data_IF_332189628892
#
_entry.id   IF_332189628892
#
_cell.length_a   1.000
_cell.length_b   1.000
_cell.length_c   1.000
_cell.angle_alpha   90.00
_cell.angle_beta   90.00
_cell.angle_gamma   90.00
#
_symmetry.space_group_name_H-M   'P 1'
#
loop_
_entity.id
_entity.type
_entity.pdbx_description
1 polymer ?
#
# COMPACT_ATOMS: atom_id res chain seq x y z
N UNK A 1 -5.25 11.43 -4.73
CA UNK A 1 -4.55 10.59 -3.93
C UNK A 1 -5.44 9.65 -3.16
N UNK A 2 -5.59 8.60 -2.75
CA UNK A 2 -6.42 8.45 -1.46
C UNK A 2 -5.80 9.32 -0.12
N UNK A 3 -6.72 8.44 0.70
CA UNK A 3 -5.59 8.89 2.38
C UNK A 3 -4.78 8.50 3.00
N UNK A 4 -4.01 9.21 3.07
CA UNK A 4 -2.20 8.63 3.48
C UNK A 4 -2.62 7.48 4.17
N UNK A 5 -1.16 6.85 3.69
CA UNK A 5 -1.13 5.19 4.51
C UNK A 5 -0.11 5.54 5.54
N UNK A 6 0.12 4.64 6.61
CA UNK A 6 1.17 5.07 7.32
C UNK A 6 1.55 3.40 7.35
N UNK A 7 3.09 3.63 7.24
CA UNK A 7 3.70 2.22 7.39
C UNK A 7 4.62 2.09 8.32
N UNK A 8 5.28 0.73 8.92
CA UNK A 8 6.60 0.32 9.83
C UNK A 8 7.37 -0.70 8.71
N UNK A 9 8.72 0.50 8.95
CA UNK A 9 9.29 -0.72 8.21
C UNK A 9 10.40 -1.55 9.30
N UNK A 10 10.98 -2.79 9.23
CA UNK A 10 12.19 -2.90 9.98
C UNK A 10 13.10 -3.78 9.45
N UNK A 11 14.60 -3.28 9.74
CA UNK A 11 15.86 -4.00 8.80
C UNK A 11 15.36 -3.87 7.65
N UNK A 12 14.42 -3.12 6.91
CA UNK A 12 14.29 -2.91 5.66
C UNK A 12 12.86 -3.62 4.84
N UNK A 13 12.95 -4.31 5.65
CA UNK A 13 11.51 -5.11 5.41
C UNK A 13 10.34 -4.55 5.49
N UNK A 14 8.88 -4.24 5.08
CA UNK A 14 7.70 -4.07 5.09
C UNK A 14 7.31 -4.69 6.31
N UNK A 15 6.56 -4.21 7.40
CA UNK A 15 5.90 -5.01 8.95
C UNK A 15 4.47 -4.64 8.76
N UNK A 16 4.07 -3.38 8.67
CA UNK A 16 3.12 -3.09 8.60
C UNK A 16 2.31 -1.69 7.72
N UNK A 17 0.92 -1.56 7.39
CA UNK A 17 0.45 -0.47 6.90
C UNK A 17 -0.84 -0.27 7.65
N UNK A 18 -1.42 1.34 7.76
CA UNK A 18 -2.81 1.50 8.42
C UNK A 18 -3.13 2.68 7.47
N UNK A 19 -4.36 2.40 7.76
CA UNK A 19 -5.35 3.44 7.28
C UNK A 19 -6.41 4.20 7.54
N UNK A 20 -6.95 5.39 7.59
CA UNK A 20 -5.78 6.45 7.66
C UNK A 20 -5.32 6.66 8.54
N UNK A 21 -4.02 7.40 7.74
CA UNK A 21 -3.11 7.89 9.01
C UNK A 21 -3.17 9.38 8.93
N UNK A 22 -3.03 9.84 9.87
CA UNK A 22 -2.90 10.73 10.59
C UNK A 22 -2.09 11.98 11.15
N UNK A 23 -2.50 12.95 9.91
CA UNK A 23 -0.96 14.09 10.14
C UNK A 23 -1.71 15.07 10.09
N UNK A 24 -0.99 16.56 10.34
CA UNK A 24 -1.19 17.83 10.47
C UNK A 24 -1.45 17.93 8.85
N UNK A 25 -2.46 19.38 8.93
CA UNK A 25 -2.73 19.50 7.18
C UNK A 25 -1.31 19.78 6.80
N UNK A 26 -0.06 20.88 7.26
CA UNK A 26 0.56 21.30 6.66
C UNK A 26 1.59 20.04 5.95
N UNK A 27 1.99 18.83 6.69
CA UNK A 27 2.69 17.66 6.41
C UNK A 27 2.00 16.90 5.66
N UNK A 28 0.26 16.27 5.43
CA UNK A 28 0.03 16.31 4.79
C UNK A 28 -0.11 17.09 3.22
N UNK A 29 -0.16 18.12 3.17
CA UNK A 29 0.32 19.12 2.22
C UNK A 29 1.40 18.93 1.51
N UNK A 30 2.32 19.24 2.34
CA UNK A 30 3.93 18.30 1.70
C UNK A 30 4.00 17.14 1.27
N UNK A 31 3.31 16.36 1.83
CA UNK A 31 3.50 14.85 1.66
C UNK A 31 2.92 15.16 -0.06
N UNK A 32 1.34 15.34 0.21
CA UNK A 32 0.59 15.34 -1.26
C UNK A 32 1.35 15.72 -2.36
N UNK A 33 1.50 17.03 -2.29
CA UNK A 33 2.80 18.01 -3.57
C UNK A 33 4.19 17.37 -3.74
N UNK A 34 4.66 16.52 -2.76
CA UNK A 34 5.92 15.51 -3.38
C UNK A 34 5.69 14.30 -4.30
N UNK A 35 4.54 13.63 -3.30
CA UNK A 35 4.13 12.89 -4.05
C UNK A 35 3.57 12.91 -5.64
N UNK A 36 2.86 14.10 -5.93
CA UNK A 36 2.16 14.42 -6.73
C UNK A 36 3.00 14.97 -7.91
N UNK A 37 4.12 15.26 -7.77
CA UNK A 37 5.52 16.13 -8.68
C UNK A 37 6.02 14.77 -8.70
N UNK A 38 6.31 13.95 -8.00
CA UNK A 38 6.58 12.61 -8.56
C UNK A 38 6.43 11.99 -9.61
N UNK A 39 5.04 11.64 -9.47
CA UNK A 39 4.52 10.94 -10.23
C UNK A 39 3.68 11.50 -11.78
N UNK A 40 3.84 13.44 -11.58
CA UNK A 40 3.68 13.87 -12.86
C UNK A 40 4.79 13.97 -13.46
N UNK A 41 6.21 13.91 -12.66
CA UNK A 41 7.41 14.18 -13.84
C UNK A 41 7.79 12.19 -14.57
N UNK A 42 7.36 11.27 -13.96
CA UNK A 42 7.39 10.22 -14.47
C UNK A 42 6.39 9.87 -15.48
N UNK A 43 5.06 10.37 -15.28
CA UNK A 43 4.06 10.02 -16.19
C UNK A 43 4.43 11.27 -17.56
N UNK A 44 5.02 12.20 -17.63
CA UNK A 44 5.62 13.17 -18.29
C UNK A 44 6.02 12.35 -19.05
N UNK A 45 7.55 11.95 -18.90
CA UNK A 45 8.76 11.42 -19.58
C UNK A 45 7.72 10.35 -20.35
N UNK A 46 7.10 9.25 -19.66
CA UNK A 46 6.62 8.21 -20.14
C UNK A 46 6.22 8.56 -21.15
N UNK A 47 5.23 9.76 -21.41
CA UNK A 47 4.06 10.40 -22.33
C UNK A 47 5.26 10.82 -23.65
N UNK A 48 6.31 11.30 -23.26
CA UNK A 48 7.03 12.15 -23.97
C UNK A 48 7.74 10.99 -25.10
N UNK A 49 7.91 9.42 -24.53
CA UNK A 49 8.40 8.44 -24.91
C UNK A 49 7.61 7.35 -25.80
N UNK A 50 5.90 7.78 -25.52
CA UNK A 50 4.78 7.82 -26.91
C UNK A 50 4.20 6.42 -25.74
N UNK A 51 4.11 6.58 -24.41
CA UNK A 51 3.40 5.54 -23.30
C UNK A 51 2.50 6.09 -23.28
N UNK A 52 1.60 5.73 -22.34
CA UNK A 52 0.19 6.80 -21.58
C UNK A 52 0.86 6.41 -20.37
N UNK A 53 1.41 5.93 -19.36
CA UNK A 53 2.04 6.28 -17.97
C UNK A 53 1.21 6.20 -17.09
N UNK A 54 -0.35 5.28 -17.85
CA UNK A 54 -1.88 5.13 -16.44
C UNK A 54 -0.80 3.78 -15.46
N UNK A 55 -1.40 4.13 -14.81
CA UNK A 55 -1.01 3.16 -13.26
C UNK A 55 -1.65 3.40 -12.08
N UNK A 56 -1.31 2.58 -10.97
CA UNK A 56 -1.37 3.18 -9.76
C UNK A 56 0.59 3.50 -9.28
N UNK A 57 0.42 4.53 -8.26
CA UNK A 57 1.96 4.45 -7.80
C UNK A 57 1.87 4.56 -6.38
N UNK A 58 2.69 3.62 -5.85
CA UNK A 58 2.82 3.56 -4.75
C UNK A 58 4.09 4.68 -4.68
N UNK A 59 3.64 5.91 -3.34
CA UNK A 59 5.00 6.98 -3.20
C UNK A 59 5.28 7.08 -1.80
N UNK A 60 6.54 6.56 -1.42
CA UNK A 60 6.90 6.61 0.02
C UNK A 60 7.55 7.79 0.25
N UNK A 61 6.91 7.71 1.44
CA UNK A 61 7.98 9.28 2.00
C UNK A 61 8.12 9.43 3.67
N UNK A 62 8.75 9.79 3.96
CA UNK A 62 9.52 9.62 5.31
C UNK A 62 9.38 10.97 6.26
N UNK A 63 8.41 11.37 6.85
CA UNK A 63 7.87 12.28 8.26
C UNK A 63 8.76 12.45 9.02
N UNK A 64 9.75 13.66 8.98
CA UNK A 64 10.41 13.86 9.80
C UNK A 64 10.06 14.57 11.47
N UNK A 65 10.85 14.07 12.49
CA UNK A 65 10.27 14.67 13.96
C UNK A 65 9.57 16.29 13.99
N UNK A 66 10.57 16.99 13.17
CA UNK A 66 10.48 18.76 12.79
C UNK A 66 8.97 18.93 11.77
N UNK A 67 8.27 17.96 11.46
CA UNK A 67 7.53 18.19 10.42
C UNK A 67 7.96 18.08 8.99
N UNK A 68 8.94 18.38 8.54
CA UNK A 68 9.33 18.43 7.57
C UNK A 68 9.19 17.25 6.67
N UNK A 69 9.12 17.07 5.40
CA UNK A 69 8.63 15.54 4.53
C UNK A 69 9.75 14.86 3.66
N UNK A 70 10.32 13.92 3.76
CA UNK A 70 11.27 13.97 2.21
C UNK A 70 10.98 12.83 1.34
N UNK A 71 11.09 12.80 0.09
CA UNK A 71 10.84 11.90 -0.55
C UNK A 71 11.73 10.37 -0.67
N UNK A 72 11.69 9.08 -0.29
CA UNK A 72 11.74 8.22 -0.32
C UNK A 72 11.97 7.28 -1.78
N UNK A 73 11.00 6.79 -2.11
CA UNK A 73 10.51 6.15 -3.70
C UNK A 73 9.25 6.38 -3.82
N UNK A 74 9.08 6.08 -5.39
CA UNK A 74 8.27 5.72 -6.45
C UNK A 74 8.41 4.55 -7.14
N UNK A 75 6.75 3.85 -6.52
CA UNK A 75 6.70 2.57 -7.43
C UNK A 75 5.73 2.41 -8.39
N UNK A 76 5.96 2.48 -9.72
CA UNK A 76 4.59 2.78 -10.78
C UNK A 76 4.00 1.44 -11.17
N UNK A 77 3.29 0.80 -9.77
CA UNK A 77 2.86 -0.37 -9.51
C UNK A 77 2.26 -0.32 -8.25
N UNK A 78 1.27 -1.53 -7.94
CA UNK A 78 0.83 -1.50 -6.73
C UNK A 78 1.72 -2.20 -5.88
N UNK A 79 1.65 -1.51 -4.51
CA UNK A 79 3.27 -1.81 -3.46
C UNK A 79 3.00 -2.36 -2.16
N UNK A 80 3.65 -3.02 -1.33
CA UNK A 80 3.19 -3.63 0.00
C UNK A 80 2.48 -2.60 0.87
N UNK A 81 3.01 -1.50 0.90
CA UNK A 81 1.97 -0.49 1.67
C UNK A 81 0.77 -0.31 1.16
N UNK A 82 0.55 -0.03 0.29
CA UNK A 82 -0.63 -0.66 -0.52
C UNK A 82 -1.87 -1.03 0.00
N UNK A 83 -1.31 -2.63 0.65
CA UNK A 83 -2.29 -3.98 0.42
C UNK A 83 -3.45 -3.33 1.47
N UNK A 84 -2.85 -2.42 2.96
CA UNK A 84 -4.17 -2.12 3.53
C UNK A 84 -5.07 -2.01 2.71
N UNK A 85 -5.58 -1.26 1.71
CA UNK A 85 -6.28 -0.77 0.67
C UNK A 85 -7.75 -1.74 0.47
N UNK A 86 -7.42 -3.42 0.75
CA UNK A 86 -7.73 -4.15 0.51
C UNK A 86 -9.07 -4.09 1.29
N UNK A 87 -8.55 -3.65 2.81
CA UNK A 87 -9.18 -3.72 3.62
C UNK A 87 -10.53 -2.43 4.39
N UNK A 88 -9.03 -1.15 3.78
CA UNK A 88 -9.80 -0.19 3.88
C UNK A 88 -10.69 0.78 2.80
N UNK A 89 -10.36 0.26 1.66
CA UNK A 89 -10.68 1.96 0.58
C UNK A 89 -12.03 0.28 -0.35
N UNK A 90 -12.62 1.35 -1.10
CA UNK A 90 -13.90 0.84 -1.84
C UNK A 90 -13.34 -0.24 -2.57
N UNK A 91 -12.44 0.73 -3.11
CA UNK A 91 -11.50 -0.13 -4.34
C UNK A 91 -9.18 -0.56 -3.63
N UNK A 92 -9.50 -1.60 -3.87
CA UNK A 92 -8.02 -1.78 -3.47
C UNK A 92 -7.10 -1.29 -4.76
N UNK A 93 -5.86 -1.35 -4.25
CA UNK A 93 -4.61 -0.10 -4.92
C UNK A 93 -4.77 -1.49 -6.68
N UNK A 94 -4.77 -2.74 -6.38
CA UNK A 94 -5.01 -4.06 -7.56
C UNK A 94 -6.11 -3.17 -8.49
N UNK A 95 -7.18 -3.44 -8.17
CA UNK A 95 -8.69 -2.88 -8.43
C UNK A 95 -8.37 -1.31 -9.24
N UNK A 96 -7.64 -0.50 -8.57
CA UNK A 96 -7.51 0.74 -8.99
C UNK A 96 -6.40 0.87 -10.39
N UNK A 97 -5.75 -0.11 -9.94
CA UNK A 97 -4.64 -0.58 -10.93
C UNK A 97 -5.11 -1.25 -12.28
N UNK A 98 -5.96 -2.02 -12.03
CA UNK A 98 -6.74 -2.99 -13.09
C UNK A 98 -7.09 -1.91 -13.64
N UNK A 99 -8.07 -0.85 -13.54
CA UNK A 99 -8.74 0.36 -13.68
C UNK A 99 -7.86 1.37 -14.64
N UNK A 100 -6.89 1.71 -14.03
CA UNK A 100 -6.07 2.47 -14.57
C UNK A 100 -5.33 2.20 -16.14
N UNK A 101 -4.80 0.94 -16.07
CA UNK A 101 -4.04 0.38 -17.30
C UNK A 101 -4.98 0.28 -18.30
N UNK A 102 -6.16 -0.46 -18.13
CA UNK A 102 -7.50 -0.53 -18.82
C UNK A 102 -8.51 0.82 -19.54
N UNK A 103 -7.54 2.11 -18.88
CA UNK A 103 -8.01 3.51 -19.53
C UNK A 103 -9.34 3.84 -18.87
N UNK A 104 -10.39 2.75 -18.00
CA UNK A 104 -11.53 3.19 -17.27
C UNK A 104 -11.48 4.02 -16.36
N UNK A 105 -12.59 5.00 -15.75
CA UNK A 105 -12.51 5.91 -14.90
C UNK A 105 -12.43 5.71 -13.55
N UNK A 106 -11.33 6.57 -13.00
CA UNK A 106 -10.83 6.48 -11.49
C UNK A 106 -11.92 7.75 -10.56
N UNK A 107 -12.86 7.89 -9.78
CA UNK A 107 -13.33 9.00 -9.09
C UNK A 107 -12.90 8.96 -7.74
N UNK A 108 -12.97 9.82 -7.14
CA UNK A 108 -12.70 10.19 -5.39
C UNK A 108 -13.47 9.10 -4.70
N UNK A 109 -14.63 8.83 -5.60
CA UNK A 109 -15.38 7.47 -4.38
C UNK A 109 -14.85 5.94 -4.80
N UNK A 110 -13.86 5.89 -6.34
CA UNK A 110 -13.57 4.83 -5.65
C UNK A 110 -12.18 4.73 -4.60
N UNK A 111 -11.53 5.72 -4.38
CA UNK A 111 -10.47 5.50 -2.99
C UNK A 111 -10.98 6.06 -1.58
N UNK A 112 -12.31 6.08 -1.97
CA UNK A 112 -12.96 6.68 -0.68
C UNK A 112 -12.54 5.58 0.46
N UNK A 113 -12.46 5.76 1.54
CA UNK A 113 -12.70 4.83 3.06
C UNK A 113 -13.72 3.98 3.11
N UNK A 114 -14.08 2.98 3.36
CA UNK A 114 -15.12 2.08 3.28
C UNK A 114 -15.36 1.46 4.64
N UNK A 115 -14.66 1.70 5.79
CA UNK A 115 -14.37 1.33 6.85
C UNK A 115 -14.96 2.71 7.75
N UNK A 116 -15.49 2.32 8.94
CA UNK A 116 -16.24 2.96 9.75
C UNK A 116 -15.66 3.95 10.19
N UNK A 117 -16.41 5.25 10.42
CA UNK A 117 -15.62 6.86 10.91
C UNK A 117 -15.04 6.59 12.61
N UNK A 118 -13.49 7.18 12.23
CA UNK A 118 -13.12 6.78 13.67
C UNK A 118 -12.22 5.79 13.99
N UNK A 119 -12.25 4.74 12.71
CA UNK A 119 -11.85 3.38 12.75
C UNK A 119 -10.56 3.30 11.60
N UNK A 120 -9.71 2.46 11.79
CA UNK A 120 -8.45 2.34 11.21
C UNK A 120 -8.60 0.90 10.80
N UNK A 121 -8.28 0.57 9.41
CA UNK A 121 -7.66 -0.83 8.53
C UNK A 121 -6.12 -0.85 8.70
N UNK A 122 -5.65 -2.11 9.32
CA UNK A 122 -4.49 -2.29 9.47
C UNK A 122 -3.65 -3.24 8.41
N UNK A 123 -2.96 -3.55 8.08
CA UNK A 123 -2.30 -5.03 7.27
C UNK A 123 -0.86 -4.94 7.82
N UNK A 124 -0.72 -6.63 8.35
CA UNK A 124 0.63 -7.22 8.59
C UNK A 124 0.81 -8.23 7.95
N UNK A 125 2.41 -7.86 7.65
CA UNK A 125 3.39 -8.87 6.50
C UNK A 125 3.71 -10.13 7.91
N UNK A 126 2.97 -10.89 7.06
CA UNK A 126 3.57 -12.60 7.92
C UNK A 126 4.78 -12.97 7.39
N UNK A 127 5.64 -12.93 8.08
CA UNK A 127 7.02 -13.19 7.68
C UNK A 127 7.21 -14.31 8.20
N UNK A 128 8.09 -15.56 7.74
CA UNK A 128 8.47 -16.69 7.69
C UNK A 128 9.62 -16.92 8.07
N UNK A 129 10.89 -17.01 8.73
CA UNK A 129 12.33 -17.63 8.78
C UNK A 129 12.82 -19.74 8.90
N UNK A 130 13.51 -19.96 7.76
CA UNK A 130 13.82 -20.76 8.15
C UNK A 130 13.68 -21.51 6.27
N UNK A 131 14.26 -22.59 6.23
CA UNK A 131 14.23 -23.09 4.57
C UNK A 131 13.11 -24.44 4.45
N UNK A 132 12.51 -24.18 3.07
CA UNK A 132 11.94 -25.50 2.99
C UNK A 132 10.59 -24.99 2.66
N UNK A 133 9.28 -25.53 2.75
CA UNK A 133 7.28 -25.46 2.56
C UNK A 133 7.40 -24.41 3.66
N UNK A 134 6.07 -23.88 3.56
CA UNK A 134 5.71 -22.83 4.40
C UNK A 134 4.23 -24.12 5.35
N UNK A 135 4.33 -23.84 6.20
CA UNK A 135 2.77 -24.28 7.00
C UNK A 135 2.24 -23.12 7.60
N UNK A 136 1.15 -23.27 6.78
CA UNK A 136 0.20 -21.73 8.21
C UNK A 136 -0.74 -22.67 8.80
N UNK A 137 -0.65 -22.74 10.19
CA UNK A 137 -1.09 -23.24 11.52
C UNK A 137 -2.33 -21.57 11.87
N UNK A 138 -3.48 -22.30 12.09
CA UNK A 138 -4.20 -20.89 13.39
C UNK A 138 -5.35 -20.02 12.21
N UNK A 139 -5.04 -20.85 10.90
CA UNK A 139 -6.27 -19.94 9.92
C UNK A 139 -7.33 -19.90 10.20
N UNK A 140 -7.92 -20.96 10.20
CA UNK A 140 -9.67 -20.46 11.00
C UNK A 140 -9.65 -19.88 12.23
N UNK A 141 -8.99 -19.87 13.12
CA UNK A 141 -9.08 -18.86 14.24
C UNK A 141 -8.57 -17.98 13.93
N UNK A 142 -7.49 -17.16 13.31
CA UNK A 142 -7.49 -15.99 12.82
C UNK A 142 -8.77 -15.14 11.44
N UNK A 143 -9.46 -16.56 10.71
CA UNK A 143 -10.58 -15.86 10.43
C UNK A 143 -11.61 -16.02 10.95
N UNK A 144 -11.83 -16.57 12.08
CA UNK A 144 -12.89 -16.27 13.13
C UNK A 144 -13.11 -14.94 13.49
N UNK A 145 -11.81 -14.20 13.73
CA UNK A 145 -12.13 -12.57 14.07
C UNK A 145 -12.87 -11.87 13.00
N UNK A 146 -14.05 -10.95 13.54
CA UNK A 146 -14.70 -9.86 12.65
C UNK A 146 -13.78 -9.07 11.87
N UNK A 147 -13.66 -8.89 10.51
CA UNK A 147 -13.13 -7.68 9.75
C UNK A 147 -11.43 -8.62 9.63
N UNK A 148 -11.19 -10.04 9.90
CA UNK A 148 -9.65 -10.19 9.31
C UNK A 148 -9.89 -10.97 7.81
N UNK A 149 -9.09 -10.44 7.20
CA UNK A 149 -8.31 -11.13 5.85
C UNK A 149 -7.11 -11.48 5.84
N UNK A 150 -6.95 -12.99 5.29
CA UNK A 150 -5.67 -13.51 5.18
C UNK A 150 -5.81 -13.55 3.58
N UNK A 151 -4.36 -13.14 2.94
CA UNK A 151 -3.67 -13.66 1.75
C UNK A 151 -2.43 -14.40 2.11
N UNK A 152 -2.22 -15.25 1.70
CA UNK A 152 -1.44 -16.46 1.01
C UNK A 152 -0.76 -16.73 0.29
N UNK A 153 0.48 -15.38 -0.34
CA UNK A 153 1.24 -15.48 -1.48
C UNK A 153 1.54 -16.23 -2.12
N UNK A 154 1.02 -17.89 -1.70
CA UNK A 154 1.74 -19.36 -2.76
C UNK A 154 2.75 -19.04 -3.00
N UNK A 155 4.14 -18.85 -2.39
CA UNK A 155 4.90 -19.12 -2.89
C UNK A 155 5.66 -20.29 -2.60
N UNK A 156 6.23 -21.09 -3.10
CA UNK A 156 6.67 -22.54 -2.92
C UNK A 156 7.67 -23.03 -1.99
N UNK A 157 8.58 -21.76 -1.68
CA UNK A 157 8.80 -22.34 -0.33
C UNK A 157 9.92 -20.74 0.51
N UNK A 158 9.82 -21.12 1.70
CA UNK A 158 10.73 -20.36 1.93
C UNK A 158 12.38 -20.34 1.92
N UNK A 159 13.19 -19.21 1.59
CA UNK A 159 14.68 -19.23 2.33
C UNK A 159 15.18 -18.50 2.69
N UNK A 160 15.65 -18.69 3.65
CA UNK A 160 15.92 -17.58 5.03
C UNK A 160 15.18 -16.38 5.28
N UNK A 161 14.53 -15.93 5.16
CA UNK A 161 13.64 -14.80 5.42
C UNK A 161 12.89 -14.06 4.95
N UNK A 162 11.68 -14.63 4.70
CA UNK A 162 10.67 -14.11 3.33
C UNK A 162 8.86 -14.27 3.79
N UNK A 163 8.54 -13.03 3.30
CA UNK A 163 7.71 -12.96 3.14
C UNK A 163 6.41 -13.32 2.53
N UNK A 164 5.36 -14.32 3.39
CA UNK A 164 4.93 -15.30 2.97
C UNK A 164 3.09 -15.07 2.65
N UNK A 165 2.76 -13.90 3.67
CA UNK A 165 1.06 -13.98 3.75
C UNK A 165 0.98 -12.40 4.42
N UNK A 166 -0.04 -11.75 4.01
CA UNK A 166 -0.67 -10.64 4.55
C UNK A 166 -1.75 -10.85 4.86
N UNK A 167 -2.07 -10.23 6.61
CA UNK A 167 -3.25 -10.36 7.06
C UNK A 167 -3.63 -9.15 7.58
#
# INVERSE_FOLDING_TARGET
ACAPIGQRQESGDYRESWQPATFTPDVLEQAQHIARTAVEGLVAKAQASGEKGWGVFGVELFVLTDGNVLFNEVSPRPHDTGMVTMASQRLSEFALHARAILGLPITQEHVALSIPEGTVAASHAIVVQGDGEAEFRNVAAALAEPGTDLRVFAKPEVHGHRRMAVA
#
